data_IF_678567384455
#
_entry.id   IF_678567384455
#
_cell.length_a   1.000
_cell.length_b   1.000
_cell.length_c   1.000
_cell.angle_alpha   90.00
_cell.angle_beta   90.00
_cell.angle_gamma   90.00
#
_symmetry.space_group_name_H-M   'P 1'
#
loop_
_entity.id
_entity.type
_entity.pdbx_description
1 polymer ?
#
# COMPACT_ATOMS: atom_id res chain seq x y z
N UNK A 1 0.03 -22.31 -9.59
CA UNK A 1 0.23 -20.69 -10.86
C UNK A 1 0.49 -19.97 -9.79
N UNK A 2 1.58 -19.02 -10.53
CA UNK A 2 1.97 -18.04 -10.01
C UNK A 2 1.32 -16.89 -9.90
N UNK A 3 0.54 -16.29 -8.80
CA UNK A 3 -0.47 -15.38 -8.58
C UNK A 3 0.07 -14.33 -8.08
N UNK A 4 -0.06 -13.13 -8.93
CA UNK A 4 0.84 -11.95 -8.50
C UNK A 4 -0.27 -10.99 -7.32
N UNK A 5 -1.70 -11.36 -7.44
CA UNK A 5 -2.70 -10.55 -6.68
C UNK A 5 -2.55 -11.42 -5.22
N UNK A 6 -3.80 -11.58 -4.78
CA UNK A 6 -4.25 -11.87 -3.02
C UNK A 6 -4.61 -13.49 -3.47
N UNK A 7 -4.75 -14.60 -2.29
CA UNK A 7 -5.94 -15.62 -2.22
C UNK A 7 -7.09 -15.36 -2.07
N UNK A 8 -8.09 -16.43 -2.02
CA UNK A 8 -9.86 -16.07 -1.36
C UNK A 8 -9.58 -15.93 0.16
N UNK A 9 -8.63 -16.06 1.00
CA UNK A 9 -8.68 -15.23 1.83
C UNK A 9 -7.92 -13.96 2.69
N UNK A 10 -7.81 -13.57 1.55
CA UNK A 10 -6.95 -11.98 1.44
C UNK A 10 -5.84 -11.98 1.79
N UNK A 11 -4.71 -13.15 1.84
CA UNK A 11 -3.53 -13.20 1.85
C UNK A 11 -2.86 -12.71 0.51
N UNK A 12 -2.36 -11.61 0.51
CA UNK A 12 -1.69 -10.59 -0.87
C UNK A 12 -0.10 -12.16 -1.05
N UNK A 13 0.27 -11.89 -2.40
CA UNK A 13 1.38 -11.85 -2.68
C UNK A 13 2.82 -10.22 -2.07
N UNK A 14 3.82 -11.00 -2.46
CA UNK A 14 4.71 -9.91 -1.92
C UNK A 14 4.77 -9.11 -0.79
N UNK A 15 3.73 -9.29 0.05
CA UNK A 15 3.77 -8.47 1.61
C UNK A 15 5.05 -8.46 2.05
N UNK A 16 5.46 -7.19 2.51
CA UNK A 16 7.02 -6.72 2.99
C UNK A 16 6.37 -5.43 4.10
N UNK A 17 7.49 -6.08 4.58
CA UNK A 17 7.20 -4.76 6.41
C UNK A 17 8.42 -3.94 5.91
N UNK A 18 8.62 -2.69 5.79
CA UNK A 18 9.81 -1.85 5.99
C UNK A 18 10.04 -1.27 7.08
N UNK A 19 10.77 -1.56 8.49
CA UNK A 19 10.93 -0.59 9.83
C UNK A 19 11.89 0.14 9.56
N UNK A 20 12.16 1.53 9.60
CA UNK A 20 12.70 2.58 10.05
C UNK A 20 12.93 2.82 11.70
N UNK A 21 14.33 2.31 12.15
CA UNK A 21 14.89 2.82 13.42
C UNK A 21 15.55 3.34 13.35
N UNK A 22 15.35 4.57 14.62
CA UNK A 22 16.52 5.83 14.70
C UNK A 22 16.44 5.43 16.05
N UNK A 23 17.97 5.71 16.83
CA UNK A 23 18.23 6.19 17.78
C UNK A 23 19.50 7.20 18.26
N UNK A 24 18.47 8.18 18.91
CA UNK A 24 19.51 9.38 19.30
C UNK A 24 18.87 10.23 20.75
N UNK A 25 19.98 10.25 21.67
CA UNK A 25 19.99 10.80 23.05
C UNK A 25 19.31 9.94 23.61
N UNK A 26 19.29 8.60 23.72
CA UNK A 26 18.48 8.11 25.13
C UNK A 26 17.20 7.75 24.20
N UNK A 27 16.28 8.37 23.52
CA UNK A 27 15.43 8.01 22.54
C UNK A 27 15.79 6.53 21.31
N UNK A 28 14.70 5.88 21.25
CA UNK A 28 14.64 5.11 20.67
C UNK A 28 13.52 4.90 19.73
N UNK A 29 13.29 5.57 18.20
CA UNK A 29 11.59 5.79 17.73
C UNK A 29 12.53 4.46 16.43
N UNK A 30 10.71 3.88 15.95
CA UNK A 30 10.74 3.19 15.22
C UNK A 30 9.14 3.81 14.05
N UNK A 31 9.09 2.98 13.00
CA UNK A 31 7.96 3.56 11.79
C UNK A 31 8.04 2.34 11.14
N UNK A 32 6.91 1.97 11.04
CA UNK A 32 6.88 0.87 10.10
C UNK A 32 5.84 1.34 8.50
N UNK A 33 6.13 0.93 8.17
CA UNK A 33 5.23 0.73 6.45
C UNK A 33 5.15 -0.91 5.83
N UNK A 34 4.35 -0.75 5.25
CA UNK A 34 4.24 -2.28 4.70
C UNK A 34 3.78 -1.80 3.15
N UNK A 35 4.26 -2.86 2.32
CA UNK A 35 3.82 -2.90 0.88
C UNK A 35 3.41 -4.24 0.60
N UNK A 36 2.71 -4.41 -0.76
CA UNK A 36 2.52 -5.76 -0.97
C UNK A 36 1.56 -5.46 -2.25
N UNK A 37 1.19 -6.59 -2.84
CA UNK A 37 0.49 -6.71 -3.90
C UNK A 37 -1.30 -6.25 -3.64
N UNK A 38 -2.31 -6.32 -5.18
CA UNK A 38 -3.20 -5.64 -4.84
C UNK A 38 -4.44 -6.96 -4.56
N UNK A 39 -4.99 -6.61 -3.50
CA UNK A 39 -5.62 -7.63 -2.84
C UNK A 39 -7.12 -8.57 -3.56
N UNK A 40 -6.88 -8.64 -4.92
CA UNK A 40 -8.26 -9.40 -4.95
C UNK A 40 -7.11 -10.43 -6.57
N UNK A 41 -7.58 -11.32 -6.93
CA UNK A 41 -7.06 -12.67 -7.53
C UNK A 41 -6.93 -11.74 -9.00
N UNK A 42 -5.54 -11.48 -9.29
CA UNK A 42 -5.20 -11.33 -10.96
C UNK A 42 -4.01 -12.10 -10.79
N UNK A 43 -3.99 -11.94 -12.31
CA UNK A 43 -2.81 -13.03 -13.05
C UNK A 43 -1.97 -12.10 -13.79
N UNK A 44 -0.79 -11.95 -14.14
CA UNK A 44 -0.18 -11.89 -15.14
C UNK A 44 0.75 -12.82 -16.13
N UNK A 45 -0.37 -12.63 -16.86
CA UNK A 45 0.15 -13.65 -18.05
C UNK A 45 1.10 -13.94 -18.53
N UNK A 46 2.32 -14.84 -18.30
CA UNK A 46 3.48 -14.98 -19.01
C UNK A 46 4.01 -15.12 -20.41
N UNK A 47 4.18 -14.64 -21.34
CA UNK A 47 4.46 -14.58 -22.99
C UNK A 47 5.98 -14.04 -23.36
N UNK A 48 6.03 -13.96 -24.24
CA UNK A 48 7.20 -13.27 -24.79
C UNK A 48 7.39 -11.87 -24.80
N UNK A 49 6.25 -10.94 -24.18
CA UNK A 49 5.93 -9.77 -24.27
C UNK A 49 6.74 -9.04 -23.50
N UNK A 50 7.09 -7.59 -23.92
CA UNK A 50 7.90 -6.71 -22.75
C UNK A 50 7.24 -6.60 -21.61
N UNK A 51 6.09 -5.77 -21.64
CA UNK A 51 4.58 -5.90 -20.89
C UNK A 51 3.84 -6.83 -20.68
N UNK A 52 3.73 -8.07 -20.12
CA UNK A 52 2.74 -9.13 -20.37
C UNK A 52 1.47 -8.68 -19.51
N UNK A 53 0.58 -8.70 -20.52
CA UNK A 53 -0.99 -8.44 -19.77
C UNK A 53 -1.70 -9.05 -18.51
N UNK A 54 -2.41 -8.01 -18.03
CA UNK A 54 -3.21 -8.41 -16.73
C UNK A 54 -4.18 -8.97 -16.74
N UNK A 55 -4.69 -9.79 -16.06
CA UNK A 55 -6.28 -10.92 -16.22
C UNK A 55 -6.45 -10.67 -14.74
N UNK A 56 -7.99 -10.17 -14.31
CA UNK A 56 -8.30 -10.41 -13.41
C UNK A 56 -9.17 -11.17 -13.37
N UNK A 57 -8.87 -12.35 -12.25
CA UNK A 57 -9.61 -13.27 -12.10
C UNK A 57 -10.97 -13.39 -10.81
N UNK A 58 -12.13 -14.01 -11.41
CA UNK A 58 -13.68 -13.48 -10.42
C UNK A 58 -13.25 -12.46 -9.41
N UNK A 59 -13.58 -11.31 -10.79
CA UNK A 59 -13.70 -10.05 -10.32
C UNK A 59 -14.60 -9.70 -9.04
N UNK A 60 -16.10 -10.56 -9.28
CA UNK A 60 -17.11 -10.82 -8.14
C UNK A 60 -16.43 -10.61 -7.00
N UNK A 61 -15.78 -12.07 -6.86
CA UNK A 61 -14.81 -11.87 -5.35
C UNK A 61 -13.90 -10.60 -4.86
N UNK A 62 -13.63 -9.80 -6.06
CA UNK A 62 -12.48 -8.62 -5.66
C UNK A 62 -12.94 -7.99 -4.08
N UNK A 63 -14.18 -7.52 -3.92
CA UNK A 63 -14.45 -6.76 -2.53
C UNK A 63 -14.61 -7.45 -1.67
N UNK A 64 -14.71 -8.74 -1.70
CA UNK A 64 -14.62 -9.75 -0.56
C UNK A 64 -13.33 -10.06 0.22
N UNK A 65 -12.49 -9.73 -0.56
CA UNK A 65 -11.09 -10.22 -0.50
C UNK A 65 -10.29 -9.53 -0.40
N UNK A 66 -10.66 -7.91 -0.76
CA UNK A 66 -10.05 -6.97 -0.39
C UNK A 66 -10.51 -6.40 0.62
N UNK A 67 -11.64 -6.28 1.47
CA UNK A 67 -12.55 -6.70 2.62
C UNK A 67 -11.58 -7.10 3.87
N UNK A 68 -11.35 -8.44 3.66
CA UNK A 68 -11.05 -9.31 4.15
C UNK A 68 -9.63 -9.43 4.83
N UNK A 69 -7.99 -8.77 3.51
CA UNK A 69 -7.14 -8.17 3.81
C UNK A 69 -7.03 -6.98 4.37
N UNK A 70 -8.17 -6.22 4.43
CA UNK A 70 -7.88 -4.75 4.94
C UNK A 70 -8.43 -5.04 6.77
N UNK A 71 -9.34 -5.67 6.71
CA UNK A 71 -9.99 -6.24 8.03
C UNK A 71 -8.11 -6.92 8.79
N UNK A 72 -7.59 -8.06 7.90
CA UNK A 72 -6.37 -7.79 9.22
C UNK A 72 -5.42 -7.30 9.06
N UNK A 73 -5.33 -6.14 7.95
CA UNK A 73 -4.90 -5.42 8.44
C UNK A 73 -4.62 -4.45 9.72
N UNK A 74 -5.97 -4.22 9.49
CA UNK A 74 -6.73 -3.34 10.79
C UNK A 74 -6.56 -3.67 11.92
N UNK A 75 -6.50 -5.33 12.21
CA UNK A 75 -6.06 -5.71 13.51
C UNK A 75 -5.01 -5.59 14.09
N UNK A 76 -4.30 -5.93 13.04
CA UNK A 76 -2.41 -6.20 13.34
C UNK A 76 -1.46 -4.72 13.59
N UNK A 77 -2.08 -3.16 12.68
CA UNK A 77 -1.29 -2.16 12.93
C UNK A 77 -2.52 -1.29 13.01
N UNK A 78 -3.59 -1.30 13.11
CA UNK A 78 -4.60 -0.01 13.86
C UNK A 78 -4.99 0.52 12.26
N UNK A 79 -5.32 1.81 12.41
CA UNK A 79 -5.91 2.66 11.08
C UNK A 79 -4.78 2.53 9.94
N UNK A 80 -5.50 2.05 8.63
CA UNK A 80 -4.70 1.33 7.51
C UNK A 80 -4.91 3.21 6.23
N UNK A 81 -4.06 3.56 5.81
CA UNK A 81 -3.75 4.13 4.33
C UNK A 81 -3.93 3.42 3.72
N UNK A 82 -4.10 3.15 2.44
CA UNK A 82 -4.22 2.07 1.25
C UNK A 82 -3.74 3.37 -0.07
N UNK A 83 -2.06 3.28 -0.31
CA UNK A 83 -1.82 4.46 -1.41
C UNK A 83 -1.77 3.25 -2.79
N UNK A 84 -2.54 3.82 -3.42
CA UNK A 84 -2.22 3.26 -4.96
C UNK A 84 -1.56 4.22 -5.92
N UNK A 85 -0.66 3.49 -6.22
CA UNK A 85 0.47 4.07 -7.08
C UNK A 85 0.62 3.38 -8.88
N UNK A 86 -0.66 2.93 -9.02
CA UNK A 86 -0.58 2.35 -10.54
C UNK A 86 -1.26 3.76 -11.53
N UNK A 87 -0.73 3.48 -13.06
CA UNK A 87 -1.03 4.52 -14.08
C UNK A 87 -2.71 4.45 -14.19
N UNK A 88 -3.34 5.44 -14.19
CA UNK A 88 -5.20 5.23 -14.75
C UNK A 88 -5.12 4.58 -16.38
N UNK A 89 -3.78 3.92 -17.85
CA UNK A 89 -3.55 3.91 -18.45
C UNK A 89 -3.73 2.27 -18.89
N UNK A 90 -4.16 1.81 -19.60
CA UNK A 90 -3.88 0.48 -19.89
C UNK A 90 -4.08 -0.98 -18.94
N UNK A 91 -3.38 -1.88 -19.07
CA UNK A 91 -3.41 -2.48 -18.42
C UNK A 91 -4.01 -2.69 -16.52
N UNK A 92 -2.46 -1.48 -16.05
CA UNK A 92 -2.42 -1.06 -14.51
C UNK A 92 -4.05 -0.56 -14.77
N UNK A 93 -4.16 0.55 -15.74
CA UNK A 93 -5.88 1.50 -15.02
C UNK A 93 -6.43 0.58 -14.79
N UNK A 94 -6.60 -0.27 -15.15
CA UNK A 94 -7.88 -1.32 -15.05
C UNK A 94 -7.96 -2.23 -13.92
N UNK A 95 -6.87 -2.51 -13.55
CA UNK A 95 -6.55 -2.67 -12.40
C UNK A 95 -6.48 -2.05 -10.64
N UNK A 96 -6.06 -0.32 -11.25
CA UNK A 96 -6.54 0.40 -10.33
C UNK A 96 -7.80 0.68 -10.08
N UNK A 97 -8.24 0.82 -11.40
CA UNK A 97 -10.30 1.22 -11.60
C UNK A 97 -11.08 0.23 -9.84
N UNK A 98 -10.30 -1.64 -10.99
CA UNK A 98 -11.06 -2.39 -10.16
C UNK A 98 -10.71 -2.68 -8.38
N UNK A 99 -9.40 -2.25 -8.33
CA UNK A 99 -9.16 -1.66 -6.62
C UNK A 99 -10.12 -0.45 -6.56
N UNK A 100 -10.06 0.78 -6.85
CA UNK A 100 -10.40 1.90 -6.42
C UNK A 100 -12.11 1.24 -6.20
N UNK A 101 -13.00 0.35 -7.18
CA UNK A 101 -14.57 0.42 -7.01
C UNK A 101 -14.58 -0.63 -5.55
N UNK A 102 -13.27 -1.67 -5.32
CA UNK A 102 -13.50 -2.68 -4.62
C UNK A 102 -13.44 -1.68 -2.92
N UNK A 103 -12.63 -0.82 -3.38
CA UNK A 103 -11.88 -0.22 -2.13
C UNK A 103 -13.56 0.63 -1.44
N UNK A 104 -13.89 1.38 -2.26
CA UNK A 104 -15.14 2.52 -2.03
C UNK A 104 -16.18 2.20 -1.34
N UNK A 105 -16.64 0.65 -0.94
CA UNK A 105 -17.63 0.04 0.19
C UNK A 105 -17.19 -0.26 1.42
N UNK A 106 -16.11 0.07 1.43
CA UNK A 106 -15.24 -0.66 2.60
C UNK A 106 -14.33 0.30 3.62
N UNK A 107 -13.91 1.71 3.06
CA UNK A 107 -13.84 2.60 3.10
C UNK A 107 -14.31 3.31 4.77
N UNK A 108 -13.64 3.79 5.91
CA UNK A 108 -13.83 3.80 6.67
C UNK A 108 -13.09 5.22 7.47
N UNK A 109 -13.31 5.84 9.10
CA UNK A 109 -12.61 6.39 9.77
C UNK A 109 -11.00 5.54 10.08
N UNK A 110 -10.65 4.42 10.13
CA UNK A 110 -9.15 3.61 10.17
C UNK A 110 -9.21 3.24 9.23
N UNK A 111 -9.81 2.89 7.79
CA UNK A 111 -9.34 2.72 6.68
C UNK A 111 -9.51 3.85 5.47
N UNK A 112 -8.62 4.70 4.88
CA UNK A 112 -8.36 5.41 4.26
C UNK A 112 -7.59 4.73 2.58
N UNK A 113 -8.56 5.46 1.62
CA UNK A 113 -7.82 5.06 0.30
C UNK A 113 -7.46 5.96 -0.46
N UNK A 114 -6.40 6.18 -1.26
CA UNK A 114 -5.57 7.50 -2.04
C UNK A 114 -4.85 6.27 -3.53
N UNK A 115 -5.23 7.44 -4.43
CA UNK A 115 -5.16 6.50 -5.76
C UNK A 115 -3.87 7.91 -5.90
N UNK A 116 -2.77 7.91 -6.39
CA UNK A 116 -2.00 8.81 -6.64
C UNK A 116 -0.91 7.61 -8.18
N UNK A 117 -1.15 8.79 -9.41
CA UNK A 117 -0.75 8.42 -10.66
C UNK A 117 0.71 8.69 -10.69
N UNK A 118 2.06 7.71 -10.01
CA UNK A 118 3.04 7.58 -9.45
C UNK A 118 3.71 8.33 -10.91
N UNK A 119 3.74 7.36 -12.22
CA UNK A 119 3.94 7.61 -13.83
C UNK A 119 3.72 9.44 -14.27
N UNK A 120 2.49 9.30 -13.78
CA UNK A 120 2.35 10.48 -14.28
C UNK A 120 2.64 12.18 -13.58
N UNK A 121 2.44 11.83 -12.41
CA UNK A 121 2.85 12.82 -11.43
C UNK A 121 4.82 13.00 -11.50
N UNK A 122 5.27 12.23 -10.91
CA UNK A 122 6.65 11.90 -10.59
C UNK A 122 7.42 11.58 -11.95
N UNK A 123 7.12 11.00 -13.30
CA UNK A 123 8.06 10.51 -13.77
C UNK A 123 8.90 9.65 -14.13
N UNK A 124 9.90 10.14 -14.75
CA UNK A 124 11.77 9.46 -14.52
C UNK A 124 12.50 10.11 -13.54
N UNK A 125 12.20 11.90 -13.56
CA UNK A 125 12.99 12.92 -13.28
C UNK A 125 12.35 13.85 -11.81
N UNK A 126 11.33 14.07 -11.42
CA UNK A 126 10.47 14.52 -10.94
C UNK A 126 9.75 13.99 -9.43
N UNK A 127 10.92 13.62 -8.83
CA UNK A 127 10.96 12.93 -7.69
C UNK A 127 10.23 13.89 -6.67
N UNK A 128 10.57 15.27 -6.92
CA UNK A 128 10.40 16.34 -5.90
C UNK A 128 8.75 16.31 -6.20
N UNK A 129 7.78 16.25 -6.48
CA UNK A 129 6.66 15.71 -6.86
C UNK A 129 5.91 14.96 -5.86
N UNK A 130 6.45 14.45 -5.42
CA UNK A 130 6.05 13.11 -4.30
C UNK A 130 5.47 13.61 -2.82
N UNK A 131 6.38 15.36 -2.57
CA UNK A 131 5.66 16.46 -2.00
C UNK A 131 4.29 16.67 -1.83
N UNK A 132 3.66 16.24 -3.19
CA UNK A 132 2.31 16.49 -3.24
C UNK A 132 0.99 14.75 -2.50
N UNK A 133 2.36 13.60 -2.61
CA UNK A 133 2.04 12.54 -2.09
C UNK A 133 1.39 12.55 -0.61
N UNK A 134 2.75 13.40 0.15
CA UNK A 134 3.04 14.02 1.84
C UNK A 134 1.79 14.64 1.93
N UNK A 135 1.89 15.89 1.83
CA UNK A 135 0.70 16.65 1.27
C UNK A 135 -0.55 16.46 2.09
N UNK A 136 -0.98 14.92 0.95
CA UNK A 136 -2.48 14.56 1.17
C UNK A 136 -2.33 13.38 2.09
N UNK A 137 -1.12 12.90 2.65
CA UNK A 137 -1.23 11.80 3.74
C UNK A 137 -1.15 12.39 5.37
N UNK A 138 -0.31 13.56 5.11
CA UNK A 138 0.49 14.29 6.26
C UNK A 138 -0.19 14.20 7.42
N UNK A 139 -2.12 14.34 7.33
CA UNK A 139 -2.99 14.17 7.94
C UNK A 139 -2.97 12.75 8.97
N UNK A 140 -2.53 12.04 7.97
CA UNK A 140 -2.59 10.50 8.56
C UNK A 140 -1.47 10.12 9.78
N UNK A 141 -0.43 10.72 8.80
CA UNK A 141 1.36 10.33 9.81
C UNK A 141 0.57 11.13 10.88
N UNK A 142 0.49 12.51 11.02
CA UNK A 142 0.44 12.73 12.23
C UNK A 142 -0.66 12.41 13.36
N UNK A 143 -1.55 12.03 13.10
CA UNK A 143 -2.67 11.15 13.80
C UNK A 143 -2.34 9.55 14.33
N UNK A 144 -1.62 9.23 13.68
CA UNK A 144 -1.23 7.32 13.88
C UNK A 144 -0.01 7.75 14.42
N UNK A 145 1.06 8.77 13.90
CA UNK A 145 2.44 8.69 14.91
C UNK A 145 3.44 7.78 14.44
N UNK A 146 4.62 7.23 15.37
CA UNK A 146 4.95 6.39 15.43
C UNK A 146 5.74 5.71 16.49
N UNK A 147 6.73 4.92 16.99
CA UNK A 147 7.06 4.39 18.08
C UNK A 147 7.96 4.99 18.53
N UNK A 148 7.64 5.56 19.84
CA UNK A 148 8.55 6.26 20.44
C UNK A 148 8.89 5.93 22.05
N UNK A 149 10.34 5.29 21.87
CA UNK A 149 10.73 4.90 23.43
C UNK A 149 11.74 5.64 24.20
N UNK A 150 11.76 5.99 25.70
CA UNK A 150 12.69 6.76 25.89
C UNK A 150 13.42 5.87 27.31
N UNK A 151 14.57 6.64 27.72
CA UNK A 151 15.39 5.97 28.81
C UNK A 151 13.80 5.78 30.22
N UNK A 152 13.48 6.38 30.52
CA UNK A 152 12.36 6.33 31.28
C UNK A 152 11.13 5.34 31.43
N UNK A 153 11.09 4.65 30.32
CA UNK A 153 10.24 3.45 29.57
C UNK A 153 9.49 3.90 29.42
N UNK A 154 9.02 5.35 28.99
CA UNK A 154 7.62 5.69 28.22
C UNK A 154 7.62 5.50 27.19
N UNK A 155 6.50 5.17 26.61
CA UNK A 155 6.02 4.58 25.09
C UNK A 155 4.86 5.32 24.44
N UNK A 156 5.43 5.71 23.54
CA UNK A 156 4.50 5.63 22.15
C UNK A 156 4.08 4.55 21.28
N UNK A 157 3.35 4.40 20.34
CA UNK A 157 3.20 3.26 19.99
C UNK A 157 2.65 4.09 18.21
N UNK A 158 2.86 3.36 17.23
CA UNK A 158 2.36 3.60 15.83
C UNK A 158 0.68 3.06 15.97
N UNK A 159 -0.13 3.87 16.02
CA UNK A 159 -1.46 3.50 15.65
C UNK A 159 -2.12 3.47 14.16
N UNK A 160 -1.54 3.47 13.44
CA UNK A 160 -1.91 3.06 11.92
C UNK A 160 -0.60 3.11 11.29
N UNK A 161 -0.76 2.37 9.69
CA UNK A 161 0.22 1.66 8.70
C UNK A 161 0.12 2.78 7.55
N UNK A 162 1.18 2.92 6.56
CA UNK A 162 1.11 3.39 4.93
C UNK A 162 1.18 2.33 4.41
N UNK A 163 0.05 1.36 3.55
CA UNK A 163 0.11 0.06 2.83
C UNK A 163 0.34 0.86 1.01
N UNK A 164 1.20 0.97 0.48
CA UNK A 164 1.74 0.97 -0.32
C UNK A 164 1.09 -0.54 -1.94
N UNK A 165 0.54 -0.27 -3.14
CA UNK A 165 0.68 -1.69 -3.37
C UNK A 165 1.66 -1.75 -4.41
N UNK A 166 2.32 -2.71 -5.08
CA UNK A 166 3.37 -2.89 -5.69
C UNK A 166 2.86 -4.09 -6.79
N UNK A 167 3.27 -3.83 -8.24
CA UNK A 167 2.73 -4.74 -9.23
C UNK A 167 4.29 -5.17 -9.26
N UNK A 168 4.91 -4.43 -10.21
CA UNK A 168 6.25 -4.49 -10.73
C UNK A 168 7.73 -4.01 -10.25
N UNK A 169 7.56 -2.60 -10.48
CA UNK A 169 8.81 -1.81 -9.73
C UNK A 169 9.08 -1.42 -8.34
N UNK A 170 9.68 -2.38 -7.55
CA UNK A 170 10.43 -1.79 -6.43
C UNK A 170 10.89 -0.60 -6.35
N UNK A 171 11.49 -0.12 -7.08
CA UNK A 171 11.46 1.62 -7.70
C UNK A 171 10.62 2.74 -7.03
N UNK A 172 9.20 2.26 -7.54
CA UNK A 172 8.25 3.16 -7.29
C UNK A 172 7.49 3.17 -5.67
N UNK A 173 7.39 1.49 -5.10
CA UNK A 173 7.33 1.92 -3.99
C UNK A 173 8.48 2.33 -2.88
N UNK A 174 9.60 1.59 -3.24
CA UNK A 174 11.14 2.25 -2.32
C UNK A 174 11.46 3.49 -2.63
N UNK A 175 11.09 4.59 -3.70
CA UNK A 175 10.72 5.88 -3.36
C UNK A 175 9.92 6.56 -2.47
N UNK A 176 8.55 5.30 -2.45
CA UNK A 176 7.81 6.45 -1.34
C UNK A 176 7.71 5.70 0.20
N UNK A 177 8.51 4.58 0.18
CA UNK A 177 8.98 4.52 1.62
C UNK A 177 10.05 5.11 1.62
#
# INVERSE_FOLDING_TARGET
MWRRGADSEGHVANFVETEQIIQINGFTSSFVQVRGSIPFLWEQIVDLTYKPKFEIVRPEEALQIAERHFLDLRKMYGSVLAVDLLNKHGGEGRLSDMFSNAMQPIVSEDLRYLHFDFTKICGHVHFERLSFLYDQIADFLVKNGYFLLNEESEKMEQLGVVRTNCIDCLDRTNITQ
#
